data_IF_995075882734
#
_entry.id   IF_995075882734
#
_cell.length_a   1.000
_cell.length_b   1.000
_cell.length_c   1.000
_cell.angle_alpha   90.00
_cell.angle_beta   90.00
_cell.angle_gamma   90.00
#
_symmetry.space_group_name_H-M   'P 1'
#
loop_
_entity.id
_entity.type
_entity.pdbx_description
1 polymer ?
#
# COMPACT_ATOMS: atom_id res chain seq x y z
N UNK A 1 9.14 5.53 -13.67
CA UNK A 1 9.55 4.28 -12.27
C UNK A 1 10.06 3.73 -12.53
N UNK A 2 11.67 3.59 -11.90
CA UNK A 2 12.66 2.62 -12.01
C UNK A 2 12.56 1.50 -11.22
N UNK A 3 12.68 0.59 -11.42
CA UNK A 3 12.70 -0.78 -10.78
C UNK A 3 14.26 -0.77 -10.61
N UNK A 4 14.80 -0.73 -9.24
CA UNK A 4 16.34 -1.17 -9.14
C UNK A 4 16.33 -2.93 -8.96
N UNK A 5 17.14 -3.48 -9.53
CA UNK A 5 17.65 -4.58 -9.67
C UNK A 5 18.54 -5.35 -8.21
N UNK A 6 17.73 -5.25 -7.47
CA UNK A 6 18.27 -5.59 -5.70
C UNK A 6 17.91 -7.04 -5.58
N UNK A 7 18.66 -7.83 -6.40
CA UNK A 7 18.12 -9.10 -6.60
C UNK A 7 18.76 -10.25 -5.43
N UNK A 8 19.52 -9.53 -4.61
CA UNK A 8 20.16 -10.20 -3.30
C UNK A 8 19.48 -10.49 -2.10
N UNK A 9 17.90 -9.99 -1.84
CA UNK A 9 17.42 -9.88 -0.31
C UNK A 9 15.86 -10.34 -0.94
N UNK A 10 15.91 -11.70 -1.02
CA UNK A 10 14.75 -12.41 -1.18
C UNK A 10 14.45 -12.95 0.44
N UNK A 11 13.34 -13.04 1.11
CA UNK A 11 13.04 -13.46 2.11
C UNK A 11 11.62 -14.30 2.32
N UNK A 12 11.05 -15.05 3.36
CA UNK A 12 9.92 -15.01 3.25
C UNK A 12 9.02 -14.11 3.78
N UNK A 13 7.56 -13.15 3.10
CA UNK A 13 7.16 -12.39 3.28
C UNK A 13 5.97 -12.33 4.20
N UNK A 14 5.51 -11.86 5.40
CA UNK A 14 3.84 -12.10 5.32
C UNK A 14 3.30 -10.50 4.74
N UNK A 15 2.74 -10.71 3.65
CA UNK A 15 1.84 -9.80 2.57
C UNK A 15 1.15 -8.54 3.53
N UNK A 16 0.46 -9.11 4.78
CA UNK A 16 -0.44 -8.46 5.85
C UNK A 16 0.15 -7.47 6.64
N UNK A 17 1.41 -8.20 7.29
CA UNK A 17 2.40 -6.58 8.04
C UNK A 17 2.79 -5.75 6.77
N UNK A 18 3.42 -6.71 5.79
CA UNK A 18 3.73 -5.36 4.81
C UNK A 18 2.30 -4.25 4.36
N UNK A 19 1.32 -4.71 4.00
CA UNK A 19 0.08 -3.91 3.70
C UNK A 19 -0.07 -2.68 4.74
N UNK A 20 0.19 -3.16 6.47
CA UNK A 20 0.05 -2.74 7.10
C UNK A 20 0.88 -1.50 7.71
N UNK A 21 2.42 -1.83 7.20
CA UNK A 21 3.76 -1.29 7.68
C UNK A 21 3.45 -0.09 6.29
N UNK A 22 2.65 -0.50 5.11
CA UNK A 22 2.54 1.02 4.15
C UNK A 22 1.45 1.69 4.56
N UNK A 23 0.62 1.30 5.19
CA UNK A 23 -0.74 2.15 5.27
C UNK A 23 -0.34 3.14 6.65
N UNK A 24 0.56 2.42 7.62
CA UNK A 24 0.56 3.48 8.94
C UNK A 24 1.18 4.43 8.20
N UNK A 25 2.42 4.54 7.07
CA UNK A 25 3.28 5.40 6.30
C UNK A 25 2.40 6.52 6.06
N UNK A 26 1.29 6.29 5.08
CA UNK A 26 0.03 6.72 4.30
C UNK A 26 -1.07 7.21 5.14
N UNK A 27 -0.85 7.36 6.90
CA UNK A 27 -2.07 7.67 6.86
C UNK A 27 -1.90 9.11 7.39
N UNK A 28 -1.05 9.72 7.92
CA UNK A 28 -1.04 11.40 7.36
C UNK A 28 -1.06 12.36 6.34
N UNK A 29 -0.69 11.63 5.26
CA UNK A 29 -1.24 12.15 4.53
C UNK A 29 -2.79 12.06 3.57
N UNK A 30 -3.08 10.76 3.74
CA UNK A 30 -4.90 10.08 3.53
C UNK A 30 -5.58 11.45 4.57
N UNK A 31 -4.80 11.83 5.65
CA UNK A 31 -5.73 12.57 6.76
C UNK A 31 -5.61 14.03 6.03
N UNK A 32 -4.66 14.62 5.26
CA UNK A 32 -4.30 15.80 5.21
C UNK A 32 -5.03 15.86 4.02
N UNK A 33 -5.41 14.98 2.97
CA UNK A 33 -6.28 15.00 1.71
C UNK A 33 -7.88 14.82 1.98
N UNK A 34 -8.18 14.55 3.08
CA UNK A 34 -9.55 13.91 3.28
C UNK A 34 -9.60 12.87 3.09
N UNK A 35 -9.20 12.12 2.57
CA UNK A 35 -9.50 10.33 2.02
C UNK A 35 -9.21 9.51 3.36
N UNK A 36 -10.03 8.75 3.36
CA UNK A 36 -10.02 7.36 4.48
C UNK A 36 -9.63 6.56 3.82
N UNK A 37 -8.59 5.75 4.46
CA UNK A 37 -8.04 4.39 3.95
C UNK A 37 -8.59 3.22 4.95
N UNK A 38 -9.26 2.86 4.09
CA UNK A 38 -9.65 1.08 5.19
C UNK A 38 -8.97 -0.01 4.50
N UNK A 39 -8.63 -0.71 5.06
CA UNK A 39 -7.65 -2.12 4.60
C UNK A 39 -8.73 -3.33 5.35
N UNK A 40 -9.37 -4.16 4.51
CA UNK A 40 -9.74 -5.46 4.23
C UNK A 40 -9.00 -6.72 4.57
N UNK A 41 -8.11 -7.37 5.25
CA UNK A 41 -7.21 -8.18 5.92
C UNK A 41 -7.50 -9.69 6.01
N UNK A 42 -7.45 -10.54 5.33
CA UNK A 42 -7.77 -12.34 5.66
C UNK A 42 -7.38 -12.54 7.04
N UNK A 43 -8.05 -13.61 7.84
CA UNK A 43 -7.20 -13.79 9.16
C UNK A 43 -6.09 -14.83 8.66
N UNK A 44 -5.88 -15.81 8.00
CA UNK A 44 -4.69 -16.44 7.64
C UNK A 44 -3.65 -15.58 6.84
N UNK A 45 -2.47 -15.98 7.37
CA UNK A 45 -1.57 -15.11 6.47
C UNK A 45 -1.32 -15.26 5.10
N UNK A 46 -1.11 -14.60 4.33
CA UNK A 46 -0.08 -14.71 3.18
C UNK A 46 1.14 -14.48 3.07
N UNK A 47 2.02 -15.45 3.00
CA UNK A 47 3.17 -15.31 2.45
C UNK A 47 3.49 -15.67 1.51
N UNK A 48 4.58 -14.69 1.28
CA UNK A 48 4.90 -14.91 -0.18
C UNK A 48 6.99 -14.78 -0.30
N UNK A 49 7.66 -15.24 -1.17
CA UNK A 49 9.01 -15.18 -0.75
C UNK A 49 9.08 -13.91 -1.74
N UNK A 50 9.62 -12.64 -1.19
CA UNK A 50 10.17 -11.50 -2.43
C UNK A 50 11.19 -10.70 -1.45
N UNK A 51 11.51 -9.75 -2.20
CA UNK A 51 12.17 -8.63 -1.79
C UNK A 51 11.09 -7.75 -1.25
N UNK A 52 11.10 -7.45 -0.04
CA UNK A 52 10.82 -6.66 1.11
C UNK A 52 10.39 -5.00 0.53
N UNK A 53 11.54 -4.67 0.30
CA UNK A 53 11.54 -3.09 -0.22
C UNK A 53 10.72 -3.04 -1.43
N UNK A 54 10.82 -4.30 -2.63
CA UNK A 54 10.03 -3.72 -3.74
C UNK A 54 8.80 -4.13 -3.59
N UNK A 55 8.64 -5.01 -3.00
CA UNK A 55 6.87 -4.89 -2.74
C UNK A 55 6.43 -3.64 -1.35
N UNK A 56 7.03 -3.16 -0.58
CA UNK A 56 6.84 -2.17 0.07
C UNK A 56 6.47 -1.19 -1.23
N UNK A 57 7.55 -1.09 -2.20
CA UNK A 57 7.23 0.46 -3.12
C UNK A 57 5.98 -0.26 -3.99
N UNK A 58 5.74 -1.30 -4.03
CA UNK A 58 4.66 -1.61 -5.46
C UNK A 58 3.25 -1.00 -4.24
N UNK A 59 3.52 -1.36 -3.20
CA UNK A 59 2.47 -1.31 -2.07
C UNK A 59 1.89 0.38 -1.93
N UNK A 60 2.82 0.96 -2.07
CA UNK A 60 3.40 2.71 -1.66
C UNK A 60 2.64 2.82 -2.74
N UNK A 61 2.84 2.72 -4.16
CA UNK A 61 2.43 3.50 -5.62
C UNK A 61 0.99 2.81 -5.57
N UNK A 62 0.54 1.91 -4.76
CA UNK A 62 -1.17 1.69 -4.78
C UNK A 62 -1.81 2.40 -4.39
N UNK A 63 -1.32 2.77 -3.29
CA UNK A 63 -2.22 3.70 -2.35
C UNK A 63 -1.75 5.23 -2.55
N UNK A 64 -0.57 5.63 -3.17
CA UNK A 64 -0.37 6.74 -3.87
C UNK A 64 -1.72 6.97 -5.17
N UNK A 65 -1.82 5.91 -6.02
CA UNK A 65 -2.51 6.45 -6.91
C UNK A 65 -4.18 6.10 -6.40
N UNK A 66 -4.27 5.30 -5.50
CA UNK A 66 -5.79 5.14 -5.08
C UNK A 66 -6.03 6.51 -3.94
N UNK A 67 -5.50 7.49 -3.67
CA UNK A 67 -5.19 8.71 -3.13
C UNK A 67 -5.59 9.46 -3.81
N UNK A 68 -4.77 9.59 -5.42
CA UNK A 68 -4.75 10.94 -6.16
C UNK A 68 -6.06 10.28 -6.77
N UNK A 69 -6.38 9.21 -7.64
CA UNK A 69 -7.44 9.04 -7.90
C UNK A 69 -9.01 9.93 -7.24
N UNK A 70 -8.97 9.53 -6.03
CA UNK A 70 -10.23 9.87 -5.22
C UNK A 70 -10.38 11.31 -4.96
N UNK A 71 -8.74 12.35 -5.27
CA UNK A 71 -8.83 13.90 -5.03
C UNK A 71 -9.41 14.30 -6.00
N UNK A 72 -8.79 13.56 -7.15
CA UNK A 72 -9.13 14.15 -8.55
C UNK A 72 -11.00 13.60 -9.11
N UNK A 73 -11.66 12.75 -8.33
CA UNK A 73 -13.17 12.58 -8.07
C UNK A 73 -13.34 14.02 -7.37
N UNK A 74 -14.91 14.54 -8.79
CA UNK A 74 -15.15 15.39 -8.44
C UNK A 74 -16.59 15.33 -7.49
N UNK A 75 -16.46 15.14 -6.54
CA UNK A 75 -17.83 14.73 -5.62
C UNK A 75 -18.39 13.85 -4.78
N UNK A 76 -18.57 13.75 -3.47
CA UNK A 76 -19.19 12.06 -3.40
C UNK A 76 -18.57 12.02 -2.46
N UNK A 77 -19.26 11.23 -1.19
CA UNK A 77 -18.04 10.21 -0.13
C UNK A 77 -17.39 8.50 -0.78
N UNK A 78 -16.37 8.69 -0.77
CA UNK A 78 -15.78 7.48 -1.74
C UNK A 78 -15.46 6.55 -0.22
N UNK A 79 -15.30 5.56 -0.82
CA UNK A 79 -14.18 4.38 0.66
C UNK A 79 -13.91 3.63 -0.58
N UNK A 80 -12.68 3.33 -0.62
CA UNK A 80 -11.48 2.56 -1.69
C UNK A 80 -11.25 1.13 -0.78
N UNK A 81 -11.91 0.02 -0.69
CA UNK A 81 -11.56 -0.90 -0.26
C UNK A 81 -10.35 -2.33 -1.16
#
# INVERSE_FOLDING_TARGET
MIFQKSSRDRELLDVKTLVKDVLRRWQADARRTGVALETYLEEEPVTVVGNRVQLQQVISNLVANAIDAVNEATGGERVVQ
#
